data_IF_410256856170
#
_entry.id   IF_410256856170
#
_cell.length_a   1.000
_cell.length_b   1.000
_cell.length_c   1.000
_cell.angle_alpha   90.00
_cell.angle_beta   90.00
_cell.angle_gamma   90.00
#
_symmetry.space_group_name_H-M   'P 1'
#
loop_
_entity.id
_entity.type
_entity.pdbx_description
1 polymer ?
#
# COMPACT_ATOMS: atom_id res chain seq x y z
N UNK A 1 8.87 21.56 -33.78
CA UNK A 1 7.97 21.08 -32.96
C UNK A 1 8.66 19.87 -32.28
N UNK A 2 9.22 19.82 -30.96
CA UNK A 2 10.21 18.53 -30.00
C UNK A 2 9.06 17.94 -29.55
N UNK A 3 8.76 16.72 -30.31
CA UNK A 3 8.03 15.61 -29.48
C UNK A 3 8.54 15.13 -28.23
N UNK A 4 8.69 15.89 -26.65
CA UNK A 4 9.00 15.64 -25.69
C UNK A 4 8.50 13.35 -25.66
N UNK A 5 10.03 13.14 -25.22
CA UNK A 5 10.19 11.84 -25.23
C UNK A 5 8.70 11.36 -24.23
N UNK A 6 7.67 10.32 -24.39
CA UNK A 6 7.36 9.93 -23.78
C UNK A 6 7.53 10.23 -22.11
N UNK A 7 7.30 10.91 -21.20
CA UNK A 7 7.63 10.90 -19.66
C UNK A 7 7.40 9.17 -19.43
N UNK A 8 8.30 8.42 -18.66
CA UNK A 8 7.78 7.21 -17.77
C UNK A 8 6.57 7.95 -16.95
N UNK A 9 5.86 6.50 -16.76
CA UNK A 9 4.58 7.13 -16.02
C UNK A 9 5.70 6.95 -14.85
N UNK A 10 4.82 7.96 -13.67
CA UNK A 10 5.25 7.92 -12.25
C UNK A 10 4.96 7.00 -11.36
N UNK A 11 5.97 6.70 -9.98
CA UNK A 11 5.51 5.49 -9.67
C UNK A 11 5.13 6.15 -8.10
N UNK A 12 4.61 5.30 -7.35
CA UNK A 12 4.37 5.23 -5.90
C UNK A 12 4.46 4.47 -5.25
N UNK A 13 5.07 3.93 -3.83
CA UNK A 13 5.06 2.63 -3.32
C UNK A 13 4.20 3.12 -2.41
N UNK A 14 2.93 2.10 -1.67
CA UNK A 14 2.06 2.91 -0.14
C UNK A 14 2.20 1.29 0.73
N UNK A 15 2.39 1.55 1.73
CA UNK A 15 3.05 0.64 2.78
C UNK A 15 1.66 0.89 4.20
N UNK A 16 0.74 -0.25 4.12
CA UNK A 16 0.01 -0.24 5.62
C UNK A 16 0.43 -1.75 6.53
N UNK A 17 0.88 -1.62 7.93
CA UNK A 17 1.37 -3.09 8.71
C UNK A 17 -0.16 -2.99 9.29
N UNK A 18 -0.73 -2.06 9.60
CA UNK A 18 -1.78 -2.57 10.84
C UNK A 18 -2.78 -2.44 10.14
N UNK A 19 -3.91 -1.56 9.30
CA UNK A 19 -5.02 -1.12 9.07
C UNK A 19 -5.41 -2.36 7.88
N UNK A 20 -6.74 -2.82 8.29
CA UNK A 20 -7.42 -3.97 7.00
C UNK A 20 -7.18 -3.34 5.45
N UNK A 21 -6.41 -3.93 4.57
CA UNK A 21 -6.14 -3.72 3.10
C UNK A 21 -7.11 -2.94 2.55
N UNK A 22 -8.49 -3.41 2.95
CA UNK A 22 -9.47 -2.74 1.93
C UNK A 22 -10.41 -1.82 2.66
N UNK A 23 -10.21 -1.88 4.30
CA UNK A 23 -10.99 -0.62 5.06
C UNK A 23 -10.20 0.64 4.87
N UNK A 24 -9.10 0.26 4.65
CA UNK A 24 -8.12 1.25 4.64
C UNK A 24 -8.26 2.66 3.67
N UNK A 25 -8.40 3.84 4.61
CA UNK A 25 -8.71 5.63 4.12
C UNK A 25 -7.92 5.66 2.39
N UNK A 26 -6.31 4.49 2.91
CA UNK A 26 -5.51 5.18 2.26
C UNK A 26 -6.40 4.58 0.68
N UNK A 27 -6.75 2.98 0.82
CA UNK A 27 -6.73 3.05 -0.35
C UNK A 27 -7.83 3.16 -1.21
N UNK A 28 -9.22 4.14 -0.90
CA UNK A 28 -10.21 4.36 -1.31
C UNK A 28 -9.96 5.65 -1.40
N UNK A 29 -9.16 6.26 -1.17
CA UNK A 29 -8.58 7.61 -1.52
C UNK A 29 -7.51 8.49 -1.97
N UNK A 30 -6.22 7.90 -1.65
CA UNK A 30 -4.40 8.39 -1.55
C UNK A 30 -4.65 7.01 -2.72
N UNK A 31 -5.05 6.01 -2.94
CA UNK A 31 -4.71 5.01 -3.94
C UNK A 31 -5.64 5.30 -5.30
N UNK A 32 -6.41 5.74 -5.35
CA UNK A 32 -7.69 6.12 -6.14
C UNK A 32 -7.02 7.23 -6.75
N UNK A 33 -6.89 8.24 -6.08
CA UNK A 33 -6.01 9.38 -6.52
C UNK A 33 -5.33 9.15 -7.17
N UNK A 34 -4.27 8.61 -6.87
CA UNK A 34 -2.83 8.26 -8.03
C UNK A 34 -3.08 7.42 -9.01
N UNK A 35 -4.11 6.42 -9.03
CA UNK A 35 -4.33 5.81 -10.16
C UNK A 35 -5.09 6.39 -10.98
N UNK A 36 -5.74 7.53 -10.79
CA UNK A 36 -6.38 8.88 -11.55
C UNK A 36 -5.79 9.38 -12.65
N UNK A 37 -4.77 9.95 -11.50
CA UNK A 37 -3.81 10.79 -12.25
C UNK A 37 -2.52 9.82 -13.00
N UNK A 38 -2.69 9.06 -13.32
CA UNK A 38 -2.16 7.98 -14.24
C UNK A 38 -0.82 7.28 -13.25
N UNK A 39 -0.80 7.43 -12.52
CA UNK A 39 0.36 6.96 -11.72
C UNK A 39 0.28 5.17 -11.64
N UNK A 40 1.57 4.33 -11.35
CA UNK A 40 1.54 2.77 -11.25
C UNK A 40 1.83 3.00 -10.00
N UNK A 41 1.20 2.00 -8.81
CA UNK A 41 1.05 2.21 -7.77
C UNK A 41 1.41 0.52 -7.18
N UNK A 42 2.47 0.50 -6.24
CA UNK A 42 3.00 -0.54 -5.71
C UNK A 42 1.99 -0.33 -4.41
N UNK A 43 1.25 -1.32 -4.15
CA UNK A 43 0.54 -1.53 -2.53
C UNK A 43 0.61 -2.50 -1.85
N UNK A 44 1.68 -2.42 -0.19
CA UNK A 44 2.15 -3.36 0.35
C UNK A 44 0.98 -3.18 1.59
N UNK A 45 0.08 -4.62 2.05
CA UNK A 45 -0.57 -4.36 3.03
C UNK A 45 -0.21 -5.89 3.35
N UNK A 46 -1.03 -6.14 4.87
CA UNK A 46 -0.83 -7.46 5.55
C UNK A 46 -2.50 -8.01 4.83
N UNK A 47 -2.32 -8.46 4.15
CA UNK A 47 -3.34 -9.43 3.55
C UNK A 47 -4.19 -10.54 3.82
N UNK A 48 -2.69 -11.32 3.90
CA UNK A 48 -3.22 -12.75 4.80
C UNK A 48 -3.34 -13.02 6.12
N UNK A 49 -2.42 -11.93 6.84
CA UNK A 49 -2.82 -11.53 8.23
C UNK A 49 -4.31 -11.23 8.41
N UNK A 50 -4.98 -10.52 7.32
CA UNK A 50 -6.31 -10.48 7.71
C UNK A 50 -7.37 -10.88 6.92
N UNK A 51 -6.79 -12.38 6.43
CA UNK A 51 -7.43 -13.56 5.68
C UNK A 51 -8.06 -12.87 4.39
N UNK A 52 -7.38 -11.92 3.48
CA UNK A 52 -7.62 -11.64 2.36
C UNK A 52 -6.81 -12.23 1.16
N UNK A 53 -7.19 -12.66 0.19
CA UNK A 53 -6.07 -13.23 -0.78
C UNK A 53 -6.05 -11.55 -1.45
N UNK A 54 -4.18 -11.60 -1.93
CA UNK A 54 -3.78 -10.46 -2.53
C UNK A 54 -4.38 -10.93 -3.60
N UNK A 55 -4.75 -9.03 -4.57
CA UNK A 55 -5.30 -8.93 -5.83
C UNK A 55 -4.43 -8.91 -6.97
N UNK A 56 -5.14 -9.73 -7.89
CA UNK A 56 -4.24 -9.32 -9.15
C UNK A 56 -3.66 -8.31 -9.33
N UNK A 57 -3.08 -8.12 -10.22
CA UNK A 57 -2.16 -6.28 -10.85
C UNK A 57 -3.58 -6.12 -12.01
N UNK A 58 -3.98 -5.20 -11.57
CA UNK A 58 -5.01 -4.24 -12.27
C UNK A 58 -4.44 -2.84 -12.49
N UNK A 59 -5.30 -2.22 -13.28
CA UNK A 59 -5.70 -1.01 -13.61
C UNK A 59 -4.56 0.04 -13.14
N UNK A 60 -2.89 -0.08 -12.93
CA UNK A 60 -1.92 0.21 -12.48
C UNK A 60 -1.74 0.02 -11.12
N UNK A 61 -2.32 -0.93 -10.38
CA UNK A 61 -2.11 -1.23 -9.07
C UNK A 61 -1.01 -2.94 -9.68
N UNK A 62 -0.70 -2.74 -8.77
CA UNK A 62 0.15 -3.94 -7.80
C UNK A 62 -0.21 -4.43 -6.36
N UNK A 63 -0.54 -5.21 -5.86
CA UNK A 63 -0.52 -5.93 -4.60
C UNK A 63 0.35 -6.61 -4.39
N UNK A 64 0.93 -6.46 -2.86
CA UNK A 64 1.90 -7.61 -2.39
C UNK A 64 1.69 -7.53 -0.90
N UNK A 65 1.84 -9.09 -0.64
CA UNK A 65 1.27 -9.01 0.86
C UNK A 65 2.55 -8.73 1.79
N UNK A 66 2.07 -8.48 3.05
CA UNK A 66 3.83 -8.12 4.16
C UNK A 66 2.64 -8.95 5.29
N UNK A 67 3.72 -9.03 6.49
CA UNK A 67 3.44 -9.29 7.88
C UNK A 67 2.33 -8.30 8.14
N UNK A 68 1.66 -8.55 9.03
CA UNK A 68 1.02 -7.32 10.16
C UNK A 68 1.60 -7.10 11.21
N UNK A 69 2.18 -5.49 12.01
CA UNK A 69 2.75 -4.93 12.91
C UNK A 69 2.34 -5.75 14.09
N UNK A 70 3.03 -6.64 15.06
CA UNK A 70 3.00 -6.81 16.16
C UNK A 70 3.27 -5.85 16.75
N UNK A 71 2.64 -4.99 17.57
CA UNK A 71 2.63 -3.17 18.40
C UNK A 71 4.04 -3.90 19.76
N UNK A 72 5.06 -3.33 19.47
CA UNK A 72 5.95 -3.78 21.07
C UNK A 72 5.17 -3.66 22.27
N UNK A 73 5.19 -4.48 22.89
CA UNK A 73 4.85 -4.40 24.16
C UNK A 73 6.22 -3.41 25.12
N UNK A 74 5.22 -3.00 26.08
CA UNK A 74 6.31 -1.67 26.52
C UNK A 74 7.23 -2.55 27.88
N UNK A 75 7.99 -2.02 27.41
CA UNK A 75 9.32 -2.75 28.54
C UNK A 75 8.49 -2.96 30.03
N UNK A 76 8.90 -3.80 30.47
CA UNK A 76 8.36 -4.48 31.74
C UNK A 76 9.24 -3.55 32.72
N UNK A 77 8.03 -2.28 33.59
CA UNK A 77 8.66 -1.56 34.76
C UNK A 77 9.55 -2.44 35.43
N UNK A 78 10.68 -2.11 35.48
CA UNK A 78 11.50 -2.66 36.91
C UNK A 78 10.47 -2.15 37.98
N UNK A 79 10.73 -3.23 39.37
CA UNK A 79 10.12 -2.97 41.06
C UNK A 79 10.86 -1.18 41.20
N UNK A 80 10.85 -0.51 42.02
CA UNK A 80 11.17 0.47 42.54
C UNK A 80 12.13 -0.17 43.71
#
# INVERSE_FOLDING_TARGET
MTAGLPRSPLRALVVTVVHHPQDSRIRHREIAALLEAGWQVTYLAPFVAHDLPVPAPAGGLTCLDLPRAAGASPPRRRPR
#
